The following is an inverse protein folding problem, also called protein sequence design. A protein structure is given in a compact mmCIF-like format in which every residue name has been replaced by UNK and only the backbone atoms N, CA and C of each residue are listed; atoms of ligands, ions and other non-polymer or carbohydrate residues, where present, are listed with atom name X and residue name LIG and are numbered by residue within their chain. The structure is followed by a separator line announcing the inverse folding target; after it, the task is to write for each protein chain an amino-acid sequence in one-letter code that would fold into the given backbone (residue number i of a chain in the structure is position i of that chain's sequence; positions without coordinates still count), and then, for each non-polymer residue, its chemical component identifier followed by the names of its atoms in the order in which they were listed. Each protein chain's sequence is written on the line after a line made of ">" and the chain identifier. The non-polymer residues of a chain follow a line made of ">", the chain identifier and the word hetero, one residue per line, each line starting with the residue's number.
data_IF_593287345178
#
_entry.id   IF_593287345178
#
_cell.length_a   1.000
_cell.length_b   1.000
_cell.length_c   1.000
_cell.angle_alpha   90.00
_cell.angle_beta   90.00
_cell.angle_gamma   90.00
#
_symmetry.space_group_name_H-M   'P 1'
#
loop_
_entity.id
_entity.type
_entity.pdbx_description
1 polymer ?
#
# COMPACT_ATOMS: atom_id res chain seq x y z
N UNK A 1 -12.71 4.70 7.17
CA UNK A 1 -13.55 4.39 5.90
C UNK A 1 -11.68 3.97 5.27
N UNK A 2 -11.92 3.11 4.12
CA UNK A 2 -10.36 3.45 3.25
C UNK A 2 -10.68 4.57 2.57
N UNK A 3 -9.47 5.58 2.21
CA UNK A 3 -9.18 6.06 1.13
C UNK A 3 -9.84 5.76 -0.34
N UNK A 4 -10.27 6.50 -1.23
CA UNK A 4 -10.54 6.19 -2.43
C UNK A 4 -9.82 6.61 -3.60
N UNK A 5 -9.57 4.77 -4.14
CA UNK A 5 -7.72 5.00 -4.76
C UNK A 5 -8.43 4.94 -6.27
N UNK A 6 -7.67 5.51 -7.55
CA UNK A 6 -7.98 4.99 -8.98
C UNK A 6 -7.98 4.06 -9.78
N UNK A 7 -8.90 3.33 -10.32
CA UNK A 7 -8.31 2.05 -11.05
C UNK A 7 -7.81 2.44 -12.48
N UNK A 8 -6.59 1.61 -12.52
CA UNK A 8 -6.05 1.64 -13.89
C UNK A 8 -6.38 2.33 -15.06
N UNK A 9 -7.46 1.83 -15.29
CA UNK A 9 -7.94 2.29 -16.44
C UNK A 9 -8.34 4.13 -16.05
N UNK A 10 -9.01 4.29 -15.41
CA UNK A 10 -9.07 5.79 -14.69
C UNK A 10 -8.30 6.45 -14.80
N UNK A 11 -6.81 6.04 -14.32
CA UNK A 11 -5.44 6.72 -14.19
C UNK A 11 -5.31 7.00 -15.57
N UNK A 12 -4.93 5.99 -16.94
CA UNK A 12 -4.27 5.53 -17.80
C UNK A 12 -5.38 6.51 -19.23
N UNK A 13 -6.92 6.22 -19.21
CA UNK A 13 -7.34 6.80 -19.96
C UNK A 13 -7.71 8.40 -19.47
N UNK A 14 -8.44 8.55 -18.21
CA UNK A 14 -9.24 9.08 -18.00
C UNK A 14 -8.31 10.89 -17.66
N UNK A 15 -7.04 9.97 -16.64
CA UNK A 15 -5.78 11.56 -16.01
C UNK A 15 -4.90 11.33 -17.12
N UNK A 16 -4.48 10.54 -18.14
CA UNK A 16 -3.72 11.00 -18.61
C UNK A 16 -2.16 10.49 -18.19
N UNK A 17 -2.23 9.58 -17.48
CA UNK A 17 -1.15 8.86 -16.88
C UNK A 17 -0.74 7.67 -17.04
N UNK A 18 -0.15 7.89 -18.32
CA UNK A 18 0.86 6.63 -19.54
C UNK A 18 1.50 5.44 -18.85
N UNK A 19 2.47 5.60 -17.82
CA UNK A 19 3.51 5.18 -16.50
C UNK A 19 3.03 4.94 -15.08
N UNK A 20 2.95 4.07 -14.85
CA UNK A 20 2.22 3.62 -13.47
C UNK A 20 3.51 3.71 -12.42
N UNK A 21 3.67 4.53 -11.80
CA UNK A 21 4.34 4.42 -9.92
C UNK A 21 4.74 2.94 -10.14
N UNK A 22 5.83 3.05 -9.69
CA UNK A 22 6.28 1.46 -8.77
C UNK A 22 5.52 1.00 -7.65
N UNK A 23 5.62 0.11 -7.16
CA UNK A 23 4.67 -0.87 -6.61
C UNK A 23 4.82 -0.08 -4.57
N UNK A 24 6.03 0.16 -4.53
CA UNK A 24 6.60 1.03 -3.78
C UNK A 24 5.51 2.41 -3.19
N UNK A 25 4.97 3.08 -4.42
CA UNK A 25 4.14 4.25 -4.33
C UNK A 25 2.76 3.85 -4.66
N UNK A 26 1.71 4.29 -3.87
CA UNK A 26 0.31 3.77 -4.07
C UNK A 26 -0.61 4.41 -4.77
N UNK A 27 -0.73 4.00 -5.31
CA UNK A 27 -2.15 4.91 -6.62
C UNK A 27 -3.16 5.87 -6.10
N UNK A 28 -3.15 5.80 -4.66
CA UNK A 28 -4.16 6.89 -4.01
C UNK A 28 -3.29 7.73 -3.57
N UNK A 29 -2.02 7.89 -3.27
CA UNK A 29 -1.12 8.74 -2.75
C UNK A 29 -0.39 9.59 -4.59
N UNK A 30 -0.72 9.46 -5.54
CA UNK A 30 -0.91 9.98 -6.66
C UNK A 30 -0.80 11.39 -6.49
N UNK A 31 0.06 12.66 -6.99
CA UNK A 31 0.53 13.97 -6.84
C UNK A 31 -0.84 14.59 -8.13
N UNK A 32 -2.38 14.42 -8.17
CA UNK A 32 -3.51 14.93 -8.25
C UNK A 32 -4.46 15.43 -8.20
N UNK A 33 -4.69 16.73 -8.01
CA UNK A 33 -5.88 17.18 -7.18
C UNK A 33 -6.91 16.17 -6.95
N UNK A 34 -8.04 15.65 -8.14
CA UNK A 34 -9.01 14.95 -8.27
C UNK A 34 -8.94 13.46 -7.50
N UNK A 35 -7.51 13.41 -7.42
CA UNK A 35 -6.94 11.77 -6.55
C UNK A 35 -7.18 12.08 -4.57
N UNK A 36 -6.20 13.34 -4.44
CA UNK A 36 -6.59 13.58 -3.17
C UNK A 36 -7.98 14.06 -2.77
N UNK A 37 -8.63 14.53 -3.53
CA UNK A 37 -9.88 14.90 -3.53
C UNK A 37 -11.01 13.84 -3.09
N UNK A 38 -10.62 12.46 -4.02
CA UNK A 38 -11.36 11.56 -3.85
C UNK A 38 -11.15 10.91 -2.58
N UNK A 39 -9.39 10.79 -2.53
CA UNK A 39 -9.29 10.02 -1.36
C UNK A 39 -9.99 10.66 0.19
N UNK A 40 -9.79 12.34 0.31
CA UNK A 40 -9.97 12.95 1.51
C UNK A 40 -12.02 12.86 1.56
N UNK A 41 -12.49 12.94 0.25
CA UNK A 41 -13.81 12.58 0.46
C UNK A 41 -14.26 11.14 0.59
N UNK A 42 -13.64 10.36 0.68
CA UNK A 42 -14.32 8.84 1.23
C UNK A 42 -13.68 8.29 2.24
N UNK A 43 -12.36 9.32 3.17
CA UNK A 43 -11.46 8.70 3.85
C UNK A 43 -12.44 9.14 5.05
N UNK A 44 -13.67 9.88 4.97
CA UNK A 44 -13.95 10.23 6.56
C UNK A 44 -15.76 9.91 6.21
N UNK A 45 -16.73 10.81 7.15
CA UNK A 45 -17.99 10.13 7.27
C UNK A 45 -18.54 11.79 6.71
N UNK A 46 -18.22 11.79 4.90
CA UNK A 46 -18.82 12.92 4.65
C UNK A 46 -19.46 13.14 3.70
N UNK A 47 -20.99 13.73 3.44
CA UNK A 47 -22.05 13.48 2.45
C UNK A 47 -21.73 13.34 1.40
N UNK A 48 -22.30 12.84 0.64
CA UNK A 48 -21.59 11.86 -0.82
C UNK A 48 -23.41 12.64 -1.99
N UNK A 49 -22.95 12.75 -2.73
CA UNK A 49 -24.00 13.49 -3.75
C UNK A 49 -24.08 11.83 -4.91
N UNK A 50 -25.15 11.65 -5.20
CA UNK A 50 -24.97 10.44 -5.87
C UNK A 50 -25.11 10.83 -7.31
N UNK A 51 -24.80 9.98 -8.29
CA UNK A 51 -24.92 10.42 -9.71
C UNK A 51 -26.21 9.56 -10.05
N UNK A 52 -27.29 10.48 -10.02
CA UNK A 52 -28.70 9.80 -10.09
C UNK A 52 -29.38 9.67 -11.65
N UNK A 53 -27.89 9.77 -12.75
CA UNK A 53 -28.46 9.39 -13.82
C UNK A 53 -27.61 7.66 -14.36
N UNK A 54 -27.50 7.55 -13.67
CA UNK A 54 -26.65 6.01 -13.41
C UNK A 54 -27.62 4.91 -12.44
N UNK A 55 -28.01 4.14 -13.14
CA UNK A 55 -29.08 3.10 -11.98
C UNK A 55 -28.58 1.72 -12.22
N UNK A 56 -27.40 1.64 -12.70
CA UNK A 56 -27.18 0.10 -12.54
C UNK A 56 -25.74 -0.29 -11.45
N UNK A 57 -25.10 1.01 -10.94
CA UNK A 57 -24.01 0.82 -10.06
C UNK A 57 -24.41 2.47 -9.25
N UNK A 58 -24.45 2.38 -7.97
CA UNK A 58 -24.21 3.50 -6.65
C UNK A 58 -22.41 4.09 -6.96
N UNK A 59 -22.74 5.35 -8.10
CA UNK A 59 -21.39 6.12 -8.70
C UNK A 59 -21.86 7.48 -7.76
N UNK A 60 -21.08 7.79 -7.12
CA UNK A 60 -20.95 9.31 -5.77
C UNK A 60 -19.98 10.45 -7.06
N UNK A 61 -20.03 11.20 -6.86
CA UNK A 61 -19.72 12.67 -7.54
C UNK A 61 -18.31 13.16 -6.35
N UNK A 62 -17.12 13.14 -7.24
CA UNK A 62 -16.48 14.18 -6.48
C UNK A 62 -15.79 15.30 -7.98
N UNK A 63 -15.69 16.61 -6.99
CA UNK A 63 -15.65 17.85 -7.78
C UNK A 63 -14.54 18.38 -7.33
N UNK A 64 -13.59 18.70 -8.01
CA UNK A 64 -12.47 19.54 -7.21
C UNK A 64 -12.12 20.75 -8.53
N UNK A 65 -12.28 22.15 -9.00
CA UNK A 65 -12.16 23.01 -9.40
C UNK A 65 -12.74 22.48 -10.86
N UNK A 66 -11.59 22.10 -11.68
CA UNK A 66 -12.98 21.78 -12.87
C UNK A 66 -12.40 20.21 -13.46
N UNK A 67 -11.53 19.48 -11.74
CA UNK A 67 -12.24 18.20 -12.19
C UNK A 67 -13.50 17.43 -11.98
N UNK A 68 -13.81 16.96 -12.29
CA UNK A 68 -14.85 15.70 -11.72
C UNK A 68 -14.65 14.24 -11.97
N UNK A 69 -15.08 13.74 -11.15
CA UNK A 69 -15.01 12.00 -10.93
C UNK A 69 -16.29 11.32 -10.61
N UNK A 70 -16.13 10.16 -10.72
CA UNK A 70 -16.96 9.05 -10.44
C UNK A 70 -16.59 7.97 -9.50
N UNK A 71 -17.01 8.05 -8.12
CA UNK A 71 -16.56 7.27 -7.21
C UNK A 71 -17.39 5.72 -6.60
N UNK A 72 -17.08 4.51 -6.86
CA UNK A 72 -17.93 3.56 -6.78
C UNK A 72 -17.51 2.95 -5.12
N UNK A 73 -18.69 3.07 -4.27
CA UNK A 73 -18.42 2.61 -3.11
C UNK A 73 -18.01 1.61 -2.36
N UNK A 74 -16.96 0.54 -3.26
CA UNK A 74 -16.96 -0.92 -2.59
C UNK A 74 -16.84 -1.15 -1.36
N UNK A 75 -17.14 -2.29 -0.63
CA UNK A 75 -17.11 -2.63 0.65
C UNK A 75 -15.50 -2.87 1.00
N UNK A 76 -14.37 -3.19 0.30
CA UNK A 76 -13.35 -3.17 0.76
C UNK A 76 -12.99 -1.96 0.32
N UNK A 77 -12.81 -1.10 -0.13
CA UNK A 77 -12.05 -0.08 -0.68
C UNK A 77 -13.01 0.98 -1.16
N UNK A 78 -13.04 2.10 -1.81
CA UNK A 78 -13.81 3.16 -2.75
C UNK A 78 -12.87 3.14 -3.71
N UNK A 79 -13.32 2.98 -5.28
CA UNK A 79 -12.79 3.51 -6.48
C UNK A 79 -13.30 4.45 -7.08
N UNK A 80 -12.08 5.70 -7.67
CA UNK A 80 -12.02 6.65 -8.76
C UNK A 80 -12.62 5.68 -9.87
N UNK A 81 -13.68 5.60 -10.29
CA UNK A 81 -13.64 4.88 -11.68
C UNK A 81 -14.09 5.41 -12.87
N UNK A 82 -14.30 6.37 -12.91
CA UNK A 82 -14.05 7.55 -13.63
C UNK A 82 -13.83 9.12 -13.56
N UNK A 83 -12.85 9.89 -14.22
CA UNK A 83 -12.39 11.07 -14.08
C UNK A 83 -12.24 11.35 -15.78
N UNK A 84 -12.84 13.90 -15.55
CA UNK A 84 -12.48 13.96 -16.33
C UNK A 84 -12.49 16.13 -16.53
N UNK A 85 -12.90 16.61 -17.44
CA UNK A 85 -12.76 17.81 -16.71
C UNK A 85 -14.41 18.97 -17.09
N UNK A 86 -14.74 19.90 -16.62
CA UNK A 86 -15.98 20.68 -16.85
C UNK A 86 -14.74 21.35 -18.05
N UNK A 87 -15.22 21.61 -19.12
CA UNK A 87 -15.15 22.57 -20.47
C UNK A 87 -15.15 24.30 -20.13
N UNK A 88 -14.70 25.14 -20.47
CA UNK A 88 -15.40 26.35 -20.04
C UNK A 88 -16.76 26.60 -20.95
N UNK A 89 -17.79 26.88 -20.98
CA UNK A 89 -19.00 27.50 -22.08
C UNK A 89 -19.37 26.27 -22.51
N UNK A 90 -19.15 25.16 -21.95
CA UNK A 90 -19.73 23.95 -22.41
C UNK A 90 -21.16 23.39 -21.92
N UNK A 91 -22.04 23.18 -22.36
CA UNK A 91 -23.60 22.63 -21.78
C UNK A 91 -22.83 21.32 -21.65
N UNK A 92 -21.80 20.53 -21.86
CA UNK A 92 -22.00 19.51 -21.61
C UNK A 92 -21.47 19.31 -19.92
N UNK A 93 -22.39 18.78 -18.90
CA UNK A 93 -22.22 18.31 -17.38
C UNK A 93 -21.27 16.52 -18.03
N UNK A 94 -19.94 16.86 -17.49
CA UNK A 94 -19.36 15.17 -17.64
C UNK A 94 -20.11 14.47 -16.83
N UNK A 95 -20.63 14.34 -15.56
CA UNK A 95 -22.17 13.51 -15.69
C UNK A 95 -23.15 12.67 -16.34
N UNK A 96 -22.96 13.79 -17.20
CA UNK A 96 -24.25 13.61 -18.88
C UNK A 96 -23.48 12.60 -19.69
N UNK A 97 -22.17 12.96 -20.08
CA UNK A 97 -21.42 12.05 -20.79
C UNK A 97 -21.14 11.12 -20.13
N UNK A 98 -20.87 11.08 -19.11
CA UNK A 98 -20.70 9.60 -18.14
C UNK A 98 -21.82 8.57 -18.77
N UNK A 99 -22.71 9.19 -17.85
CA UNK A 99 -24.38 8.58 -18.28
C UNK A 99 -24.73 7.72 -19.82
N UNK A 100 -24.59 9.12 -20.69
CA UNK A 100 -24.15 8.64 -22.17
C UNK A 100 -23.58 7.38 -22.69
N UNK A 101 -21.96 7.56 -22.32
CA UNK A 101 -20.91 6.29 -22.20
C UNK A 101 -21.82 5.23 -21.62
N UNK A 102 -22.08 5.18 -20.50
CA UNK A 102 -23.04 3.45 -20.05
C UNK A 102 -24.28 3.15 -20.55
N UNK A 103 -25.08 4.30 -21.53
CA UNK A 103 -25.95 3.99 -22.26
C UNK A 103 -25.51 3.20 -23.70
N UNK A 104 -24.64 3.66 -23.87
CA UNK A 104 -23.81 2.79 -25.30
C UNK A 104 -23.37 1.94 -24.71
N UNK A 105 -22.32 1.81 -23.70
CA UNK A 105 -22.35 0.44 -23.56
C UNK A 105 -23.55 -0.47 -23.08
N UNK A 106 -24.66 -0.33 -22.29
CA UNK A 106 -25.55 -0.90 -22.44
C UNK A 106 -26.28 -1.49 -23.42
N UNK A 107 -26.11 -0.73 -24.82
CA UNK A 107 -26.32 -1.30 -26.10
C UNK A 107 -25.81 -2.28 -26.60
N UNK A 108 -24.30 -1.67 -26.36
CA UNK A 108 -23.40 -3.10 -26.62
C UNK A 108 -23.24 -4.36 -26.01
N UNK A 109 -23.56 -4.17 -24.55
CA UNK A 109 -23.60 -5.48 -23.69
C UNK A 109 -25.12 -6.41 -24.62
N UNK A 110 -26.35 -5.37 -24.34
CA UNK A 110 -27.16 -6.67 -24.79
C UNK A 110 -27.02 -6.87 -26.30
N UNK A 111 -26.50 -6.54 -27.38
CA UNK A 111 -26.55 -7.16 -28.51
C UNK A 111 -25.34 -8.38 -28.83
N UNK A 112 -24.60 -8.78 -27.69
CA UNK A 112 -24.41 -9.69 -27.55
C UNK A 112 -24.58 -10.70 -26.46
N UNK A 113 -25.73 -10.41 -25.70
CA UNK A 113 -25.72 -11.33 -24.48
C UNK A 113 -27.74 -11.40 -24.35
N UNK A 114 -27.79 -12.45 -23.21
CA UNK A 114 -29.03 -12.93 -23.23
C UNK A 114 -28.61 -13.54 -21.71
N UNK A 115 -29.81 -13.08 -20.98
CA UNK A 115 -30.78 -11.81 -21.01
C UNK A 115 -30.24 -10.57 -21.50
N UNK A 116 -31.27 -9.73 -21.83
CA UNK A 116 -31.02 -8.02 -21.41
C UNK A 116 -30.60 -7.61 -20.59
N UNK A 117 -30.21 -6.58 -20.31
CA UNK A 117 -30.07 -5.63 -19.01
C UNK A 117 -31.06 -4.78 -18.70
N UNK A 118 -31.77 -5.07 -17.54
CA UNK A 118 -32.92 -4.14 -17.21
C UNK A 118 -32.97 -2.64 -17.37
N UNK A 119 -31.70 -2.14 -16.47
CA UNK A 119 -30.60 -1.02 -16.26
C UNK A 119 -31.11 -0.57 -17.46
N UNK A 120 -30.72 1.21 -17.42
CA UNK A 120 -30.21 2.03 -18.45
C UNK A 120 -29.28 2.07 -18.90
N UNK A 121 -28.76 1.96 -17.93
CA UNK A 121 -26.88 2.52 -17.97
C UNK A 121 -26.28 0.84 -17.68
N UNK A 122 -25.03 0.99 -18.24
CA UNK A 122 -24.29 -0.21 -17.81
C UNK A 122 -22.68 0.66 -17.90
N UNK A 123 -22.13 0.16 -16.51
CA UNK A 123 -21.06 0.96 -15.83
C UNK A 123 -19.43 -0.17 -15.14
N UNK A 124 -19.94 -1.09 -15.54
CA UNK A 124 -18.86 -2.82 -15.24
C UNK A 124 -17.99 -2.31 -15.47
N UNK A 125 -17.78 -2.05 -17.13
CA UNK A 125 -16.49 -2.27 -17.77
C UNK A 125 -15.81 -0.59 -16.88
N UNK A 126 -16.26 0.05 -16.39
CA UNK A 126 -15.41 1.25 -15.33
C UNK A 126 -14.69 0.77 -14.01
N UNK A 127 -15.62 -0.70 -13.53
CA UNK A 127 -15.45 -0.99 -12.25
C UNK A 127 -13.90 -1.57 -12.39
N UNK A 128 -13.52 -1.69 -10.89
CA UNK A 128 -11.85 -2.30 -10.88
C UNK A 128 -11.61 -3.65 -11.30
N UNK A 129 -11.27 -4.34 -12.42
CA UNK A 129 -10.74 -5.72 -12.76
C UNK A 129 -9.77 -6.04 -11.78
N UNK A 130 -9.57 -7.56 -12.31
CA UNK A 130 -8.25 -8.19 -11.78
C UNK A 130 -6.71 -7.59 -12.01
N UNK A 131 -6.57 -6.68 -12.68
CA UNK A 131 -5.39 -6.24 -12.84
C UNK A 131 -5.26 -5.12 -11.37
N UNK A 132 -6.30 -4.59 -11.04
CA UNK A 132 -6.55 -3.68 -9.87
C UNK A 132 -6.26 -4.04 -8.86
N UNK A 133 -7.00 -5.27 -8.59
CA UNK A 133 -7.00 -6.08 -7.34
C UNK A 133 -5.54 -6.83 -7.88
N UNK A 134 -4.94 -7.26 -8.27
CA UNK A 134 -3.03 -7.63 -8.83
C UNK A 134 -1.98 -6.34 -8.02
N UNK A 135 -3.01 -5.33 -8.80
CA UNK A 135 -2.14 -3.75 -8.51
C UNK A 135 -2.19 -3.45 -6.93
N UNK A 136 -3.04 -3.85 -6.49
CA UNK A 136 -3.33 -3.50 -5.03
C UNK A 136 -2.81 -4.68 -4.05
N UNK A 137 -2.43 -5.66 -4.14
CA UNK A 137 -1.61 -7.04 -3.46
C UNK A 137 -0.69 -6.25 -3.43
N UNK A 138 -0.21 -5.97 -4.77
CA UNK A 138 1.34 -5.45 -4.73
C UNK A 138 1.63 -4.45 -3.86
N UNK A 139 1.10 -3.87 -3.78
CA UNK A 139 1.31 -2.61 -2.82
C UNK A 139 0.99 -2.41 -1.79
N UNK A 140 0.46 -3.46 -1.22
CA UNK A 140 0.03 -3.99 0.06
C UNK A 140 1.44 -4.73 0.74
N UNK A 141 1.67 -5.69 -0.11
CA UNK A 141 3.13 -6.62 -0.43
C UNK A 141 4.18 -5.70 -0.01
N UNK A 142 4.36 -4.49 -1.07
CA UNK A 142 5.50 -3.43 -1.01
C UNK A 142 5.39 -2.78 0.68
N UNK A 143 4.14 -2.28 0.69
CA UNK A 143 3.91 -1.91 2.41
C UNK A 143 4.58 -2.29 3.48
N UNK A 144 3.94 -3.62 3.51
CA UNK A 144 4.43 -4.38 3.97
C UNK A 144 6.03 -4.73 4.50
N UNK A 145 6.71 -4.92 3.78
CA UNK A 145 8.36 -4.70 3.25
C UNK A 145 8.82 -3.60 4.04
N UNK A 146 8.68 -2.48 3.13
CA UNK A 146 8.91 -0.85 3.60
C UNK A 146 8.81 -0.70 4.94
N UNK A 147 7.83 -1.57 5.61
CA UNK A 147 7.57 -1.35 7.01
C UNK A 147 8.30 -2.67 8.00
N UNK A 148 8.47 -3.51 7.70
CA UNK A 148 9.59 -4.52 8.22
C UNK A 148 10.63 -3.68 7.61
N UNK A 149 11.29 -3.08 6.87
CA UNK A 149 12.87 -2.53 6.80
C UNK A 149 12.78 -1.49 7.73
N UNK A 150 11.46 -0.68 7.72
CA UNK A 150 11.39 0.38 8.59
C UNK A 150 11.48 0.06 10.19
N UNK A 151 11.60 -0.78 10.60
CA UNK A 151 10.87 -1.15 12.06
C UNK A 151 12.46 -2.04 12.41
N UNK A 152 13.33 -3.23 11.65
CA UNK A 152 14.46 -3.42 11.96
C UNK A 152 15.27 -2.53 12.29
N UNK A 153 15.23 -1.05 11.09
CA UNK A 153 16.25 -0.37 10.78
C UNK A 153 16.21 0.21 12.93
N UNK A 154 14.67 0.48 12.84
CA UNK A 154 14.74 1.59 14.10
C UNK A 154 14.69 0.86 15.50
N UNK A 155 14.37 -0.85 15.47
CA UNK A 155 15.52 -1.67 16.58
C UNK A 155 16.74 -1.75 16.90
N UNK A 156 17.18 -1.75 15.70
CA UNK A 156 18.53 -1.71 15.47
C UNK A 156 19.07 -0.45 15.99
N UNK A 157 18.66 0.61 15.90
CA UNK A 157 19.16 2.40 16.25
C UNK A 157 18.86 2.07 17.74
N UNK A 158 17.89 1.53 18.33
CA UNK A 158 17.43 2.02 19.65
C UNK A 158 18.51 0.36 20.45
N UNK A 159 18.94 -0.73 19.94
CA UNK A 159 19.32 -1.67 20.88
C UNK A 159 21.12 -1.15 20.67
N UNK A 160 21.15 -0.37 19.82
CA UNK A 160 23.14 0.44 19.46
C UNK A 160 22.53 1.12 20.98
N UNK A 161 21.70 1.86 20.93
CA UNK A 161 21.80 3.12 22.35
C UNK A 161 21.58 2.80 23.50
N UNK A 162 21.11 1.53 23.39
CA UNK A 162 20.49 0.58 24.98
C UNK A 162 21.31 0.15 25.19
N UNK A 163 21.98 -0.79 24.58
CA UNK A 163 22.75 -1.84 24.82
C UNK A 163 21.80 -2.96 25.25
N UNK A 164 19.93 -3.28 24.96
CA UNK A 164 19.28 -3.58 26.00
C UNK A 164 18.83 -4.12 24.35
N UNK A 165 17.98 -5.40 24.30
CA UNK A 165 17.06 -5.98 23.22
C UNK A 165 15.63 -5.22 23.42
N UNK A 166 15.77 -4.83 21.82
CA UNK A 166 14.17 -4.25 21.53
C UNK A 166 13.63 -4.86 20.39
N UNK A 167 12.00 -4.68 21.04
CA UNK A 167 11.13 -5.96 21.00
C UNK A 167 9.92 -4.91 19.91
N UNK A 168 9.31 -5.08 18.83
CA UNK A 168 8.05 -4.70 18.08
C UNK A 168 7.09 -5.98 17.87
N UNK A 169 6.27 -5.54 17.66
CA UNK A 169 5.27 -6.63 17.61
C UNK A 169 4.52 -5.98 16.19
N UNK A 170 4.64 -6.90 15.02
CA UNK A 170 4.18 -7.50 13.32
C UNK A 170 3.36 -8.11 12.95
N UNK A 171 2.52 -7.69 11.91
CA UNK A 171 0.98 -7.82 11.75
C UNK A 171 1.88 -10.02 11.57
N UNK A 172 1.53 -10.98 12.55
CA UNK A 172 2.13 -12.45 12.52
C UNK A 172 2.98 -12.86 13.30
N UNK A 173 3.91 -12.03 13.33
CA UNK A 173 4.89 -12.27 14.24
C UNK A 173 5.57 -11.42 15.06
N UNK A 174 6.26 -11.34 16.07
CA UNK A 174 7.73 -10.43 16.51
C UNK A 174 8.83 -10.19 16.13
N UNK A 175 9.27 -9.28 16.15
CA UNK A 175 11.02 -9.69 15.97
C UNK A 175 11.25 -8.11 17.55
N UNK A 176 12.51 -9.14 17.56
CA UNK A 176 13.47 -8.52 18.69
C UNK A 176 14.35 -8.68 18.35
N UNK A 177 15.61 -7.31 18.37
CA UNK A 177 16.95 -7.21 18.22
C UNK A 177 17.82 -6.69 19.48
N UNK A 178 18.45 -7.22 19.80
CA UNK A 178 20.03 -7.31 20.55
C UNK A 178 21.36 -6.71 20.11
N UNK A 179 21.83 -5.54 19.99
CA UNK A 179 23.08 -5.17 19.67
C UNK A 179 24.18 -4.85 20.68
N UNK A 180 25.56 -5.76 20.55
CA UNK A 180 26.22 -5.63 21.97
C UNK A 180 27.84 -5.69 21.66
N UNK A 181 28.57 -4.70 22.09
CA UNK A 181 29.55 -4.73 22.01
C UNK A 181 30.02 -5.65 22.46
N UNK A 182 30.96 -6.66 21.71
CA UNK A 182 32.01 -7.46 22.48
C UNK A 182 33.42 -6.76 23.48
N UNK A 183 34.24 -7.42 24.50
CA UNK A 183 35.40 -6.77 25.21
C UNK A 183 36.44 -6.91 24.10
N UNK A 184 36.59 -7.44 23.06
CA UNK A 184 37.19 -7.87 21.56
C UNK A 184 37.14 -6.70 20.37
N UNK A 185 36.59 -5.42 20.35
CA UNK A 185 36.29 -4.64 19.07
C UNK A 185 35.02 -4.72 18.09
N UNK A 186 34.21 -6.42 18.63
CA UNK A 186 33.39 -6.63 17.49
C UNK A 186 32.21 -6.24 18.30
N UNK A 187 31.11 -6.10 17.17
CA UNK A 187 29.66 -5.57 17.41
C UNK A 187 29.36 -6.63 16.76
N UNK A 188 28.32 -7.45 17.80
CA UNK A 188 27.13 -8.65 17.99
C UNK A 188 25.65 -8.17 17.51
N UNK A 189 25.23 -8.84 16.48
CA UNK A 189 23.87 -8.43 16.18
C UNK A 189 23.04 -9.96 16.79
N UNK A 190 22.00 -10.08 17.62
CA UNK A 190 21.06 -10.88 17.56
C UNK A 190 20.16 -10.46 17.87
N UNK A 191 19.23 -11.03 16.10
CA UNK A 191 18.11 -11.05 15.88
C UNK A 191 16.64 -12.42 16.33
N UNK A 192 15.78 -12.44 16.70
CA UNK A 192 14.59 -13.06 16.87
C UNK A 192 13.56 -12.90 16.10
N UNK A 193 12.78 -14.29 15.78
CA UNK A 193 11.75 -13.72 15.01
C UNK A 193 10.74 -14.90 15.89
N UNK A 194 9.79 -14.39 16.49
CA UNK A 194 8.81 -15.44 17.16
C UNK A 194 7.49 -15.26 16.43
N UNK A 195 6.93 -16.23 16.14
CA UNK A 195 5.78 -16.94 15.59
C UNK A 195 5.99 -17.59 14.40
N UNK A 196 5.17 -17.63 13.38
CA UNK A 196 5.10 -18.20 11.59
C UNK A 196 5.34 -16.65 10.90
N UNK A 197 6.96 -17.32 10.20
CA UNK A 197 7.67 -16.49 9.48
C UNK A 197 7.65 -18.02 8.14
N UNK A 198 7.74 -17.40 7.16
CA UNK A 198 8.50 -18.42 5.72
C UNK A 198 9.85 -17.51 5.74
N UNK A 199 10.39 -18.74 5.34
CA UNK A 199 11.89 -18.57 4.64
C UNK A 199 12.47 -17.79 3.81
N UNK A 200 11.49 -17.05 2.64
CA UNK A 200 11.63 -16.15 2.41
C UNK A 200 10.94 -14.57 3.42
N UNK A 201 10.49 -14.28 4.20
CA UNK A 201 10.29 -13.18 5.52
C UNK A 201 11.60 -13.16 6.39
N UNK A 202 11.79 -14.53 6.89
CA UNK A 202 13.39 -14.86 7.96
C UNK A 202 14.33 -13.85 6.59
N UNK A 203 14.83 -14.43 5.47
CA UNK A 203 15.61 -13.57 4.68
C UNK A 203 15.63 -12.63 4.38
N UNK A 204 14.77 -11.84 4.17
CA UNK A 204 13.92 -10.61 3.94
C UNK A 204 14.50 -9.71 5.23
N UNK A 205 13.95 -9.91 6.10
CA UNK A 205 14.18 -9.47 7.55
C UNK A 205 15.63 -9.69 7.97
N UNK A 206 16.63 -10.75 7.71
CA UNK A 206 18.19 -10.17 7.75
C UNK A 206 18.55 -9.36 6.90
N UNK A 207 18.38 -9.60 5.34
CA UNK A 207 18.66 -8.88 4.46
C UNK A 207 18.55 -7.53 4.80
N UNK A 208 17.68 -6.72 6.13
CA UNK A 208 17.33 -5.51 6.18
C UNK A 208 18.13 -4.62 7.20
N UNK A 209 19.19 -5.38 7.98
CA UNK A 209 19.94 -5.27 8.81
C UNK A 209 20.81 -4.26 8.15
N UNK A 210 20.91 -3.23 8.73
CA UNK A 210 22.20 -2.15 8.23
C UNK A 210 23.55 -3.18 9.15
N UNK A 211 24.79 -2.89 7.89
CA UNK A 211 26.03 -3.14 8.79
C UNK A 211 26.03 -4.32 9.27
N UNK A 212 25.41 -5.44 8.65
CA UNK A 212 25.57 -7.15 8.74
C UNK A 212 26.26 -7.73 7.01
N UNK A 213 26.86 -8.55 6.98
CA UNK A 213 27.25 -9.31 6.15
C UNK A 213 25.71 -9.76 5.31
N UNK A 214 25.26 -10.11 4.63
CA UNK A 214 24.07 -11.21 3.79
C UNK A 214 24.40 -12.67 3.74
N UNK A 215 25.55 -12.98 4.04
CA UNK A 215 25.80 -14.34 3.75
C UNK A 215 26.36 -14.61 5.32
N UNK A 216 26.74 -13.92 6.29
CA UNK A 216 27.18 -14.46 7.15
C UNK A 216 26.45 -14.30 8.43
N UNK A 217 25.10 -14.88 8.24
CA UNK A 217 23.93 -15.11 8.97
C UNK A 217 24.07 -16.73 9.51
N UNK A 218 24.04 -16.52 10.86
CA UNK A 218 24.13 -17.77 11.42
C UNK A 218 23.48 -18.36 12.40
N UNK A 219 22.50 -19.65 12.51
CA UNK A 219 21.16 -19.68 13.36
C UNK A 219 22.16 -19.92 14.86
N UNK A 220 21.83 -19.49 15.94
CA UNK A 220 22.02 -19.24 17.63
C UNK A 220 21.14 -19.83 18.39
N UNK A 221 21.39 -19.35 19.65
CA UNK A 221 21.08 -19.72 21.00
C UNK A 221 21.69 -19.10 21.61
N UNK A 222 20.71 -17.60 22.26
CA UNK A 222 21.05 -17.26 23.50
C UNK A 222 20.73 -17.61 24.77
N UNK A 223 22.12 -18.01 25.07
CA UNK A 223 22.53 -18.52 26.84
C UNK A 223 21.43 -17.86 27.91
N UNK A 224 20.88 -19.18 28.45
CA UNK A 224 20.52 -17.88 29.98
C UNK A 224 19.19 -17.36 29.62
N UNK A 225 18.16 -18.08 28.58
CA UNK A 225 16.73 -17.37 29.07
C UNK A 225 16.07 -18.39 28.24
N UNK A 226 14.78 -18.42 28.45
CA UNK A 226 13.67 -19.04 28.32
C UNK A 226 13.31 -19.05 26.73
N UNK A 227 13.41 -19.75 25.50
CA UNK A 227 12.66 -19.76 24.59
C UNK A 227 10.85 -19.88 24.21
N UNK A 228 11.22 -18.93 23.43
CA UNK A 228 9.39 -18.43 22.78
C UNK A 228 8.89 -19.54 21.80
N UNK A 229 7.78 -19.99 22.11
CA UNK A 229 7.40 -20.78 20.52
C UNK A 229 7.48 -20.30 19.48
N UNK A 230 7.84 -21.05 18.58
CA UNK A 230 8.35 -20.60 17.33
C UNK A 230 9.14 -19.59 17.05
N UNK A 231 9.61 -19.64 18.25
CA UNK A 231 11.19 -18.48 18.28
C UNK A 231 12.40 -19.50 17.11
N UNK A 232 12.93 -18.10 16.17
CA UNK A 232 14.02 -18.70 15.38
C UNK A 232 15.58 -17.57 15.99
N UNK A 233 16.47 -17.77 16.02
CA UNK A 233 17.20 -16.74 16.55
C UNK A 233 18.28 -17.09 15.38
N UNK A 234 18.81 -15.95 14.93
CA UNK A 234 19.60 -15.49 14.12
C UNK A 234 20.96 -14.54 14.78
N UNK A 235 22.43 -14.89 14.31
CA UNK A 235 23.21 -13.80 14.46
C UNK A 235 24.21 -13.41 13.42
N UNK A 236 25.04 -12.14 13.66
CA UNK A 236 26.27 -11.59 13.30
C UNK A 236 26.36 -11.05 13.40
N UNK A 237 27.81 -10.52 12.83
CA UNK A 237 28.66 -9.47 13.22
C UNK A 237 27.97 -8.33 12.53
N UNK A 238 28.26 -7.33 13.23
CA UNK A 238 27.90 -5.84 12.61
C UNK A 238 29.36 -4.98 12.45
N UNK A 239 29.52 -4.57 11.11
CA UNK A 239 30.51 -3.11 10.89
C UNK A 239 30.54 -2.37 12.15
N UNK A 240 31.22 -1.86 12.69
CA UNK A 240 31.54 -1.25 14.05
C UNK A 240 31.47 0.56 13.22
N UNK A 241 31.94 0.88 11.27
CA UNK A 241 32.04 2.08 10.72
C UNK A 241 29.94 2.20 10.96
N UNK A 242 29.29 0.79 10.21
CA UNK A 242 27.74 1.14 10.14
C UNK A 242 27.35 1.82 11.04
N UNK A 243 27.64 1.12 12.27
CA UNK A 243 27.27 1.20 13.83
C UNK A 243 27.39 2.78 14.31
N UNK A 244 28.60 3.37 13.91
CA UNK A 244 28.90 4.45 14.57
C UNK A 244 27.93 5.60 12.88
N UNK A 245 27.91 5.34 12.11
CA UNK A 245 26.81 6.24 10.93
C UNK A 245 25.55 5.90 11.53
N UNK A 246 25.00 4.95 11.75
CA UNK A 246 23.68 4.74 12.26
C UNK A 246 23.20 5.60 13.20
N UNK A 247 24.10 5.66 14.54
CA UNK A 247 24.17 6.43 15.62
C UNK A 247 24.25 8.06 15.60
N UNK A 248 24.99 8.47 14.49
CA UNK A 248 25.25 9.92 14.00
C UNK A 248 24.06 10.39 13.32
N UNK A 249 22.94 9.95 12.44
CA UNK A 249 22.07 9.77 11.41
C UNK A 249 21.01 9.88 12.60
N UNK A 250 21.18 9.17 13.62
CA UNK A 250 19.97 8.94 14.58
C UNK A 250 19.73 10.53 15.85
N UNK A 251 21.31 11.47 15.49
CA UNK A 251 21.42 12.23 16.70
C UNK A 251 21.32 13.60 16.20
N UNK A 252 21.31 13.56 14.47
CA UNK A 252 20.61 15.10 13.98
C UNK A 252 19.70 15.15 13.67
#
# INVERSE_FOLDING_TARGET
>A
MNPARPTIRCLREDLGIAKLPPARAALDEIDHPLVHKASAQFAGETARERIVSVDDNVLFKVKIQRWRGAVWPDNRRPWLVAAGRREDGSPDDFYAALAERARQARKTYNSSHTPALATDTYTDELLPGPLDDARLRLEEAERSVLRMESCVRTLVVQALLTGHEQREDLAGYALAILVRADEGHETYVGIRVIGQVTIADQAAILDAVPGCDRDSWYPDVMPHRDFESGEVIWSNLMDPQAAATLLAEASS
#
